data_IF_128461285903
#
_entry.id   IF_128461285903
#
_cell.length_a   1.000
_cell.length_b   1.000
_cell.length_c   1.000
_cell.angle_alpha   90.00
_cell.angle_beta   90.00
_cell.angle_gamma   90.00
#
_symmetry.space_group_name_H-M   'P 1'
#
loop_
_entity.id
_entity.type
_entity.pdbx_description
1 polymer ?
#
# COMPACT_ATOMS: atom_id res chain seq x y z
N UNK A 1 7.02 -23.60 24.82
CA UNK A 1 6.92 -22.20 25.14
C UNK A 1 8.30 -20.89 24.71
N UNK A 2 7.70 -20.75 23.63
CA UNK A 2 8.51 -19.97 22.29
C UNK A 2 7.80 -18.47 22.15
N UNK A 3 7.85 -17.67 22.27
CA UNK A 3 6.91 -16.48 22.30
C UNK A 3 6.62 -16.12 20.68
N UNK A 4 5.45 -15.98 20.31
CA UNK A 4 4.52 -14.78 19.65
C UNK A 4 5.49 -13.53 19.26
N UNK A 5 6.07 -12.99 18.01
CA UNK A 5 7.09 -11.75 18.09
C UNK A 5 5.51 -10.95 18.17
N UNK A 6 6.24 -10.08 19.13
CA UNK A 6 4.96 -8.77 19.18
C UNK A 6 5.47 -7.65 18.22
N UNK A 7 4.64 -7.38 17.05
CA UNK A 7 4.72 -6.48 16.26
C UNK A 7 4.81 -5.29 17.17
N UNK A 8 5.80 -4.29 17.32
CA UNK A 8 6.25 -2.95 17.43
C UNK A 8 5.63 -1.83 16.88
N UNK A 9 4.77 -1.30 17.21
CA UNK A 9 4.08 -0.33 16.39
C UNK A 9 5.29 0.71 16.16
N UNK A 10 4.81 0.91 14.43
CA UNK A 10 5.28 1.90 13.68
C UNK A 10 5.53 3.54 13.85
N UNK A 11 6.35 4.20 15.13
CA UNK A 11 6.19 5.37 15.46
C UNK A 11 7.36 5.72 14.27
N UNK A 12 6.74 7.15 13.82
CA UNK A 12 7.53 8.00 12.88
C UNK A 12 8.94 8.32 13.69
N UNK A 13 9.70 7.64 12.52
CA UNK A 13 11.12 7.71 12.37
C UNK A 13 11.27 9.22 11.46
N UNK A 14 11.49 10.45 12.73
CA UNK A 14 12.16 11.44 12.10
C UNK A 14 13.72 10.53 11.75
N UNK A 15 13.98 10.74 10.94
CA UNK A 15 15.90 10.26 10.60
C UNK A 15 16.52 11.91 9.86
N UNK A 16 17.70 11.96 10.24
CA UNK A 16 18.88 13.33 10.25
C UNK A 16 17.94 13.49 8.74
N UNK A 17 18.35 15.25 8.68
CA UNK A 17 17.70 16.32 8.07
C UNK A 17 18.06 15.68 6.33
N UNK A 18 17.23 15.25 5.84
CA UNK A 18 17.14 15.52 4.52
C UNK A 18 16.18 13.92 3.46
N UNK A 19 15.67 13.11 4.16
CA UNK A 19 15.19 12.24 3.88
C UNK A 19 13.39 12.17 4.63
N UNK A 20 12.03 11.87 3.80
CA UNK A 20 11.40 11.94 4.13
C UNK A 20 10.36 10.92 4.05
N UNK A 21 10.28 9.83 4.27
CA UNK A 21 9.31 8.20 3.97
C UNK A 21 7.86 8.54 4.24
N UNK A 22 7.11 8.43 3.31
CA UNK A 22 6.10 8.72 3.28
C UNK A 22 5.35 7.52 2.80
N UNK A 23 5.73 6.58 2.63
CA UNK A 23 5.09 5.21 2.40
C UNK A 23 6.16 3.94 2.81
N UNK A 24 5.90 3.11 3.21
CA UNK A 24 7.00 1.47 3.66
C UNK A 24 6.09 0.46 2.76
N UNK A 25 6.21 -0.65 2.66
CA UNK A 25 5.73 -1.77 2.53
C UNK A 25 7.31 -2.84 2.48
N UNK A 26 6.77 -4.06 2.84
CA UNK A 26 7.84 -5.24 2.72
C UNK A 26 7.53 -6.66 1.82
N UNK A 27 8.63 -7.11 1.80
CA UNK A 27 8.79 -8.53 1.30
C UNK A 27 8.99 -9.37 2.66
N UNK A 28 8.62 -9.88 3.32
CA UNK A 28 8.91 -10.92 4.42
C UNK A 28 9.74 -12.16 3.87
N UNK A 29 9.33 -12.51 2.79
CA UNK A 29 9.66 -13.71 2.21
C UNK A 29 11.69 -13.54 1.91
N UNK A 30 11.78 -12.30 1.04
CA UNK A 30 12.92 -11.91 1.01
C UNK A 30 13.71 -10.99 1.90
N UNK A 31 13.03 -10.43 3.38
CA UNK A 31 13.15 -10.16 3.84
C UNK A 31 13.67 -8.29 3.86
N UNK A 32 13.17 -7.98 2.63
CA UNK A 32 13.43 -6.55 2.07
C UNK A 32 11.97 -5.30 2.21
N UNK A 33 12.63 -4.22 2.65
CA UNK A 33 11.45 -3.02 2.91
C UNK A 33 11.79 -2.49 1.72
N UNK A 34 10.58 -1.51 1.45
CA UNK A 34 10.86 -0.91 0.22
C UNK A 34 9.91 0.72 1.48
N UNK A 35 10.53 2.00 0.58
CA UNK A 35 10.28 2.86 1.33
C UNK A 35 9.71 4.27 0.14
N UNK A 36 9.30 5.09 0.29
CA UNK A 36 8.69 6.06 -0.74
C UNK A 36 9.47 7.45 -0.09
N UNK A 37 10.53 8.17 -0.61
CA UNK A 37 11.65 9.37 -0.63
C UNK A 37 10.68 10.58 -1.26
N UNK A 38 9.85 10.90 -0.74
CA UNK A 38 9.42 12.45 -1.05
C UNK A 38 10.56 13.30 -2.00
N UNK A 39 11.35 13.72 -0.71
CA UNK A 39 12.91 14.14 -1.43
C UNK A 39 13.24 14.14 -2.98
N UNK A 40 13.55 12.60 -2.92
CA UNK A 40 13.54 12.92 -4.05
C UNK A 40 13.00 12.11 -5.31
N UNK A 41 11.53 11.57 -4.96
CA UNK A 41 10.90 11.47 -5.35
C UNK A 41 11.24 9.77 -6.08
N UNK A 42 11.68 9.20 -5.23
CA UNK A 42 11.63 7.91 -5.20
C UNK A 42 11.75 6.90 -4.84
N UNK A 43 11.32 5.60 -5.28
CA UNK A 43 11.19 4.60 -4.19
C UNK A 43 12.75 3.92 -4.30
N UNK A 44 13.23 3.24 -2.79
CA UNK A 44 14.09 2.54 -2.37
C UNK A 44 14.19 1.63 -1.46
N UNK A 45 15.04 0.56 -1.75
CA UNK A 45 14.99 -0.95 -1.11
C UNK A 45 16.29 -0.79 -0.33
N UNK A 46 15.82 -1.31 0.93
CA UNK A 46 16.78 -1.96 2.02
C UNK A 46 16.55 -3.34 1.91
N UNK A 47 17.73 -3.89 2.04
CA UNK A 47 18.26 -5.19 1.68
C UNK A 47 17.67 -6.22 2.46
N UNK A 48 17.84 -5.94 4.09
CA UNK A 48 18.30 -6.85 5.75
C UNK A 48 16.51 -6.05 6.54
N UNK A 49 15.43 -5.62 5.70
CA UNK A 49 14.21 -5.17 6.63
C UNK A 49 14.91 -3.98 7.63
N UNK A 50 16.21 -4.26 7.69
CA UNK A 50 17.07 -3.11 8.66
C UNK A 50 16.09 -1.48 8.47
N UNK A 51 15.09 -0.89 9.11
CA UNK A 51 15.01 0.18 9.45
C UNK A 51 16.25 1.13 9.89
N UNK A 52 16.84 1.16 9.59
CA UNK A 52 17.94 2.19 9.88
C UNK A 52 18.27 2.30 11.62
N UNK A 53 18.69 0.72 12.06
CA UNK A 53 18.84 0.84 13.56
C UNK A 53 20.58 0.55 13.72
N UNK A 54 21.40 0.27 12.48
CA UNK A 54 22.00 0.01 12.45
C UNK A 54 24.11 0.48 11.83
N UNK A 55 23.44 1.70 11.32
CA UNK A 55 23.84 2.79 10.52
C UNK A 55 24.52 2.30 9.20
N UNK A 56 24.67 0.93 8.56
CA UNK A 56 25.55 0.55 7.75
C UNK A 56 24.49 0.10 6.08
N UNK A 57 23.20 0.87 6.26
CA UNK A 57 22.00 0.82 5.01
C UNK A 57 22.12 1.44 4.20
N UNK A 58 22.55 0.02 2.96
CA UNK A 58 22.58 0.54 1.45
C UNK A 58 21.21 0.28 0.83
N UNK A 59 20.37 1.33 1.03
CA UNK A 59 19.26 1.99 -0.09
C UNK A 59 19.54 1.90 -1.07
N UNK A 60 18.96 0.77 -1.99
CA UNK A 60 19.26 0.82 -3.55
C UNK A 60 17.82 1.37 -4.03
N UNK A 61 17.75 2.32 -5.35
CA UNK A 61 16.66 3.13 -6.04
C UNK A 61 16.11 1.77 -6.67
N UNK A 62 14.99 1.30 -6.36
CA UNK A 62 14.16 0.46 -7.18
C UNK A 62 13.46 1.20 -8.12
N UNK A 63 12.66 2.43 -8.15
CA UNK A 63 12.13 3.07 -8.79
C UNK A 63 12.78 4.68 -8.88
N UNK A 64 12.99 5.29 -10.13
CA UNK A 64 13.60 6.64 -10.44
C UNK A 64 12.58 7.16 -11.66
N UNK A 65 12.02 8.23 -11.08
CA UNK A 65 10.93 8.65 -12.02
C UNK A 65 10.22 10.14 -11.47
N UNK A 66 9.57 10.85 -12.37
CA UNK A 66 8.57 11.76 -11.71
C UNK A 66 7.27 10.66 -11.13
N UNK A 67 6.67 11.40 -9.92
CA UNK A 67 5.57 10.88 -9.14
C UNK A 67 5.19 11.79 -8.27
N UNK A 68 3.91 11.47 -7.75
CA UNK A 68 3.59 12.93 -7.02
C UNK A 68 3.88 12.89 -5.31
N UNK A 69 4.10 14.02 -4.79
CA UNK A 69 4.46 14.32 -3.60
C UNK A 69 3.85 13.43 -2.67
N UNK A 70 3.06 12.23 -2.63
CA UNK A 70 1.93 11.19 -1.86
C UNK A 70 1.91 10.21 -2.07
N UNK A 71 3.04 8.91 -2.30
CA UNK A 71 2.31 7.45 -2.82
C UNK A 71 1.55 6.69 -1.86
N UNK A 72 1.49 5.67 -1.93
CA UNK A 72 1.14 4.53 -1.53
C UNK A 72 1.75 3.43 -1.84
N UNK A 73 2.70 2.69 -1.38
CA UNK A 73 3.33 1.36 -2.05
C UNK A 73 2.51 0.29 -1.29
N UNK A 74 2.45 -0.85 -2.03
CA UNK A 74 1.93 -2.43 -1.65
C UNK A 74 3.01 -3.40 -2.62
N UNK A 75 3.21 -4.17 -1.58
CA UNK A 75 4.37 -5.12 -2.43
C UNK A 75 3.59 -6.80 -2.61
N UNK A 76 3.44 -7.03 -3.35
CA UNK A 76 3.37 -8.78 -3.52
C UNK A 76 4.58 -9.50 -3.38
N UNK A 77 4.88 -10.29 -2.12
CA UNK A 77 5.67 -11.38 -2.01
C UNK A 77 5.68 -12.14 -2.51
N UNK A 78 4.89 -12.44 -3.51
CA UNK A 78 4.55 -14.03 -4.00
C UNK A 78 5.40 -14.00 -5.36
N UNK A 79 5.37 -13.01 -6.01
CA UNK A 79 5.20 -12.74 -7.28
C UNK A 79 6.57 -11.45 -7.87
N UNK A 80 7.27 -10.65 -6.71
CA UNK A 80 8.23 -9.69 -6.42
C UNK A 80 7.72 -8.94 -7.23
N UNK A 81 6.31 -8.07 -7.14
CA UNK A 81 6.12 -7.13 -7.73
C UNK A 81 5.55 -6.21 -6.61
N UNK A 82 6.23 -4.58 -6.93
CA UNK A 82 5.37 -3.55 -5.84
C UNK A 82 4.83 -2.67 -7.04
N UNK A 83 3.27 -2.49 -6.01
CA UNK A 83 2.49 -1.26 -6.49
C UNK A 83 2.42 -0.22 -6.19
N UNK A 84 2.27 0.68 -6.75
CA UNK A 84 2.15 2.46 -6.09
C UNK A 84 0.93 2.96 -6.89
N UNK A 85 -0.08 3.98 -5.76
CA UNK A 85 -0.27 4.73 -6.67
C UNK A 85 -0.07 5.97 -6.98
N UNK A 86 -0.42 6.88 -7.68
CA UNK A 86 0.10 8.47 -7.94
C UNK A 86 -1.12 9.14 -8.09
N UNK A 87 -1.38 10.28 -7.30
CA UNK A 87 -2.82 10.94 -7.23
C UNK A 87 -2.77 12.03 -8.23
N UNK A 88 -1.34 12.52 -8.34
CA UNK A 88 -0.69 13.52 -9.21
C UNK A 88 -0.94 13.49 -10.82
N UNK A 89 -0.67 11.97 -11.16
CA UNK A 89 -0.69 11.29 -12.85
C UNK A 89 -1.84 10.50 -12.88
N UNK A 90 -2.25 10.32 -11.52
CA UNK A 90 -3.79 9.51 -11.67
C UNK A 90 -3.71 8.23 -12.57
N UNK A 91 -2.87 7.29 -11.67
CA UNK A 91 -2.50 5.87 -12.48
C UNK A 91 -2.10 5.27 -10.90
N UNK A 92 -2.43 4.16 -11.34
CA UNK A 92 -1.53 3.31 -10.41
C UNK A 92 -0.55 2.11 -11.07
N UNK A 93 0.28 2.14 -10.57
CA UNK A 93 1.37 1.71 -11.67
C UNK A 93 2.38 0.10 -10.65
N UNK A 94 3.02 -1.01 -11.17
CA UNK A 94 3.05 -1.85 -10.58
C UNK A 94 4.76 -1.74 -11.76
N UNK A 95 5.81 -2.80 -10.51
CA UNK A 95 6.78 -3.14 -11.62
C UNK A 95 7.64 -4.58 -10.90
N UNK A 96 8.02 -4.85 -11.77
CA UNK A 96 8.66 -6.30 -10.77
C UNK A 96 10.09 -6.07 -10.02
N UNK A 97 9.99 -6.26 -9.47
CA UNK A 97 11.01 -6.46 -8.19
C UNK A 97 12.58 -7.58 -8.01
N UNK A 98 12.16 -8.24 -9.26
CA UNK A 98 13.02 -9.62 -9.90
C UNK A 98 13.84 -8.79 -10.71
N UNK A 99 15.05 -8.83 -10.43
CA UNK A 99 16.21 -8.08 -11.73
C UNK A 99 16.56 -6.85 -11.02
N UNK A 100 17.23 -5.95 -11.59
CA UNK A 100 17.84 -4.92 -11.06
C UNK A 100 17.27 -3.40 -12.32
N UNK A 101 16.44 -3.48 -12.68
CA UNK A 101 16.26 -2.40 -13.77
C UNK A 101 14.95 -1.21 -12.88
N UNK A 102 15.45 -0.17 -12.72
CA UNK A 102 14.86 1.30 -12.04
C UNK A 102 14.05 1.81 -13.01
N UNK A 103 13.77 1.58 -14.30
CA UNK A 103 12.63 2.11 -15.24
C UNK A 103 11.87 0.75 -15.85
N UNK A 104 11.68 0.15 -15.60
CA UNK A 104 10.47 -1.00 -16.26
C UNK A 104 10.03 -1.51 -15.38
N UNK A 105 8.65 -0.23 -15.23
CA UNK A 105 6.94 -0.12 -15.05
C UNK A 105 6.03 0.04 -16.12
N UNK A 106 5.11 -0.44 -15.36
CA UNK A 106 3.91 -0.70 -16.40
C UNK A 106 2.80 0.03 -15.61
N UNK A 107 2.30 0.89 -16.27
CA UNK A 107 0.69 1.76 -15.80
C UNK A 107 -0.24 0.30 -15.71
N UNK A 108 -0.93 0.09 -14.56
CA UNK A 108 -1.55 -0.76 -14.49
C UNK A 108 -3.11 -0.42 -15.02
N UNK A 109 -3.43 1.08 -13.80
CA UNK A 109 -5.20 1.33 -14.09
C UNK A 109 -4.11 2.89 -14.36
N UNK A 110 -5.69 3.24 -15.32
CA UNK A 110 -5.19 5.21 -15.59
C UNK A 110 -6.34 5.43 -15.88
N UNK A 111 -7.62 4.33 -16.49
CA UNK A 111 -8.94 5.23 -17.31
C UNK A 111 -9.56 5.60 -15.40
N UNK A 112 -10.70 6.65 -15.97
CA UNK A 112 -11.71 6.62 -14.77
C UNK A 112 -11.32 6.92 -13.02
N UNK A 113 -9.77 7.31 -13.09
CA UNK A 113 -8.80 7.42 -11.55
C UNK A 113 -8.97 8.74 -11.36
N UNK A 114 -9.19 9.15 -10.56
CA UNK A 114 -9.02 10.77 -10.08
C UNK A 114 -8.26 11.36 -9.35
N UNK A 115 -8.07 10.42 -8.23
CA UNK A 115 -7.59 10.78 -6.97
C UNK A 115 -7.04 9.15 -6.29
N UNK A 116 -6.24 8.62 -6.71
CA UNK A 116 -5.94 7.26 -6.18
C UNK A 116 -4.97 7.44 -4.91
N UNK A 117 -5.50 7.04 -3.76
CA UNK A 117 -4.72 7.20 -1.93
C UNK A 117 -4.40 5.87 -1.36
N UNK A 118 -4.86 5.38 -1.13
CA UNK A 118 -5.36 4.04 -0.53
C UNK A 118 -4.96 3.24 -1.17
N UNK A 119 -3.77 2.09 -1.06
CA UNK A 119 -3.20 0.87 -1.76
C UNK A 119 -3.27 -0.23 -0.67
N UNK A 120 -3.91 -0.96 -1.08
CA UNK A 120 -3.68 -2.97 -0.45
C UNK A 120 -3.78 -4.06 -1.26
N UNK A 121 -3.04 -5.44 -0.93
CA UNK A 121 -3.64 -6.46 -1.77
C UNK A 121 -3.23 -7.85 -1.53
N UNK A 122 -4.12 -8.44 -1.97
CA UNK A 122 -4.07 -9.66 -1.73
C UNK A 122 -3.47 -10.71 -2.45
N UNK A 123 -2.18 -11.29 -2.47
CA UNK A 123 -1.11 -11.93 -3.60
C UNK A 123 -1.85 -13.42 -3.57
N UNK A 124 -2.59 -13.69 -2.31
CA UNK A 124 -3.04 -15.46 -2.48
C UNK A 124 -4.44 -15.64 -3.59
N UNK A 125 -4.98 -14.23 -3.58
CA UNK A 125 -6.29 -14.25 -3.88
C UNK A 125 -6.30 -13.57 -5.20
N UNK A 126 -4.85 -12.77 -5.42
CA UNK A 126 -4.63 -12.26 -7.10
C UNK A 126 -5.67 -10.51 -6.78
N UNK A 127 -5.83 -10.22 -5.82
CA UNK A 127 -6.65 -8.86 -5.44
C UNK A 127 -5.80 -7.77 -5.17
N UNK A 128 -6.67 -6.78 -5.63
CA UNK A 128 -5.74 -5.28 -6.12
C UNK A 128 -6.85 -4.05 -4.99
N UNK A 129 -6.75 -3.76 -3.60
CA UNK A 129 -7.65 -2.76 -3.81
C UNK A 129 -7.21 -1.61 -4.18
N UNK A 130 -7.96 -0.46 -3.96
CA UNK A 130 -7.25 1.15 -3.82
C UNK A 130 -8.46 1.89 -3.67
N UNK A 131 -8.46 2.99 -2.59
CA UNK A 131 -9.13 3.89 -2.64
C UNK A 131 -9.41 5.00 -3.69
N UNK A 132 -10.00 5.91 -4.56
CA UNK A 132 -9.73 7.11 -5.45
C UNK A 132 -10.85 8.08 -4.75
N UNK A 133 -10.02 9.17 -4.73
CA UNK A 133 -10.82 10.15 -3.35
C UNK A 133 -10.91 11.62 -4.83
N UNK A 134 -11.39 11.11 -5.34
CA UNK A 134 -11.26 12.11 -6.07
C UNK A 134 -12.89 13.12 -6.18
N UNK A 135 -13.10 13.44 -7.24
CA UNK A 135 -14.59 13.75 -7.39
C UNK A 135 -15.89 13.04 -6.87
N UNK A 136 -15.66 11.76 -7.22
CA UNK A 136 -16.53 11.00 -6.61
C UNK A 136 -15.64 9.57 -5.66
N UNK A 137 -15.75 9.89 -4.40
CA UNK A 137 -15.06 9.00 -3.41
C UNK A 137 -15.34 7.61 -3.57
N UNK A 138 -14.70 6.56 -3.87
CA UNK A 138 -15.09 4.99 -3.83
C UNK A 138 -13.87 4.45 -3.64
N UNK A 139 -14.15 2.95 -3.10
CA UNK A 139 -12.95 2.16 -3.14
C UNK A 139 -13.35 1.27 -3.70
N UNK A 140 -12.17 0.38 -4.78
CA UNK A 140 -12.64 0.03 -5.93
C UNK A 140 -11.72 -1.55 -5.93
N UNK A 141 -12.09 -2.71 -6.56
CA UNK A 141 -11.08 -3.71 -6.24
C UNK A 141 -10.64 -4.55 -7.92
N UNK A 142 -9.49 -4.97 -8.30
CA UNK A 142 -9.39 -5.38 -9.32
C UNK A 142 -8.46 -6.57 -9.40
N UNK A 143 -7.81 -7.21 -10.39
CA UNK A 143 -7.33 -8.18 -10.24
C UNK A 143 -5.98 -7.62 -10.19
N UNK A 144 -4.47 -8.28 -9.52
CA UNK A 144 -3.14 -7.85 -9.33
C UNK A 144 -3.03 -7.95 -10.94
N UNK A 145 -3.70 -7.87 -12.21
CA UNK A 145 -3.36 -7.91 -13.30
C UNK A 145 -4.31 -6.73 -14.24
N UNK A 146 -5.13 -5.56 -13.34
CA UNK A 146 -5.57 -5.05 -13.38
C UNK A 146 -7.37 -5.60 -14.32
N UNK A 147 -7.30 -6.53 -14.31
CA UNK A 147 -8.49 -6.90 -14.48
C UNK A 147 -9.78 -7.18 -13.88
N UNK A 148 -11.03 -7.16 -14.60
CA UNK A 148 -12.34 -7.64 -14.02
C UNK A 148 -12.41 -6.14 -12.68
N UNK A 149 -12.11 -5.21 -12.56
CA UNK A 149 -12.32 -4.14 -11.78
C UNK A 149 -13.85 -3.65 -12.15
N UNK A 150 -14.22 -3.45 -10.23
CA UNK A 150 -15.47 -2.92 -10.33
C UNK A 150 -15.15 -1.94 -9.00
N UNK A 151 -16.00 -1.22 -8.79
CA UNK A 151 -16.61 -1.04 -7.50
C UNK A 151 -17.18 -1.35 -6.61
N UNK A 152 -16.02 -1.37 -5.50
CA UNK A 152 -16.36 -2.13 -3.82
C UNK A 152 -17.29 -1.99 -2.86
N UNK A 153 -17.17 -0.28 -2.60
CA UNK A 153 -17.81 0.55 -2.05
C UNK A 153 -17.83 2.01 -2.75
N UNK A 154 -19.42 2.49 -2.87
CA UNK A 154 -19.56 3.93 -3.74
C UNK A 154 -20.01 4.70 -2.85
N UNK A 155 -20.47 4.79 -1.77
CA UNK A 155 -21.45 5.27 -0.97
C UNK A 155 -20.51 5.38 0.41
N UNK A 156 -21.38 6.65 1.13
CA UNK A 156 -20.76 6.58 2.55
C UNK A 156 -19.63 7.07 2.94
N UNK A 157 -18.27 7.62 1.42
CA UNK A 157 -17.45 7.34 2.21
C UNK A 157 -16.78 8.96 2.12
N UNK A 158 -15.62 9.54 2.61
CA UNK A 158 -15.23 11.11 2.78
C UNK A 158 -13.68 10.85 2.15
N UNK A 159 -13.22 10.56 3.07
CA UNK A 159 -11.81 10.40 2.98
C UNK A 159 -10.79 9.32 3.06
N UNK A 160 -11.09 7.99 2.31
CA UNK A 160 -10.65 6.58 2.88
C UNK A 160 -9.21 6.41 2.63
N UNK A 161 -7.58 7.05 3.25
CA UNK A 161 -6.43 7.47 3.14
C UNK A 161 -5.55 6.13 3.22
N UNK A 162 -6.28 5.14 3.90
CA UNK A 162 -5.52 3.98 4.66
C UNK A 162 -6.53 2.55 4.66
N UNK A 163 -5.59 1.63 3.82
CA UNK A 163 -6.06 0.22 4.29
C UNK A 163 -5.56 -0.80 4.21
N UNK A 164 -5.85 -1.64 4.66
CA UNK A 164 -4.89 -2.86 4.80
C UNK A 164 -6.05 -4.18 4.14
N UNK A 165 -5.31 -5.28 4.04
CA UNK A 165 -6.43 -6.62 3.65
C UNK A 165 -5.65 -7.45 5.04
N UNK A 166 -6.84 -8.78 5.18
CA UNK A 166 -7.15 -9.57 5.78
C UNK A 166 -7.27 -10.40 4.87
N UNK A 167 -6.53 -11.37 4.47
CA UNK A 167 -6.43 -12.75 4.10
C UNK A 167 -6.93 -14.10 4.87
N UNK A 168 -7.01 -14.35 6.20
CA UNK A 168 -7.85 -14.62 7.03
C UNK A 168 -9.33 -14.32 6.80
N UNK A 169 -9.96 -13.55 6.89
CA UNK A 169 -11.04 -13.31 6.96
C UNK A 169 -11.60 -12.75 5.72
N UNK A 170 -10.79 -12.69 4.67
CA UNK A 170 -11.50 -11.95 3.51
C UNK A 170 -11.59 -10.53 3.32
N UNK A 171 -11.20 -9.68 4.47
CA UNK A 171 -11.65 -8.54 4.30
C UNK A 171 -10.64 -7.02 4.12
N UNK A 172 -10.88 -6.45 3.75
CA UNK A 172 -10.36 -4.86 3.70
C UNK A 172 -10.66 -4.15 5.06
N UNK A 173 -9.86 -3.85 5.97
CA UNK A 173 -9.87 -2.57 6.85
C UNK A 173 -9.41 -1.19 6.52
N UNK A 174 -10.02 0.05 6.15
CA UNK A 174 -9.92 1.45 6.28
C UNK A 174 -10.39 2.44 6.86
N UNK A 175 -9.16 3.52 6.62
CA UNK A 175 -9.50 4.17 7.72
C UNK A 175 -10.44 5.85 6.83
N UNK A 176 -11.35 5.97 7.09
CA UNK A 176 -12.02 7.29 6.61
C UNK A 176 -11.77 8.23 7.49
N UNK A 177 -10.80 9.61 7.33
CA UNK A 177 -10.25 10.39 8.03
C UNK A 177 -11.71 11.23 7.50
N UNK A 178 -12.25 11.74 7.23
CA UNK A 178 -13.55 12.77 6.58
C UNK A 178 -14.35 12.17 7.91
N UNK A 179 -14.71 10.93 8.00
CA UNK A 179 -15.71 10.12 8.75
C UNK A 179 -15.36 9.87 10.19
N UNK A 180 -13.67 9.78 10.38
CA UNK A 180 -13.76 9.75 11.54
C UNK A 180 -13.83 8.03 11.98
N UNK A 181 -13.50 7.51 10.94
CA UNK A 181 -13.84 5.66 11.07
C UNK A 181 -13.10 4.93 10.31
N UNK A 182 -13.01 3.83 11.42
CA UNK A 182 -12.28 2.51 10.65
C UNK A 182 -13.39 1.69 10.55
N UNK A 183 -13.18 1.12 9.75
CA UNK A 183 -14.62 0.69 8.68
C UNK A 183 -13.95 -0.39 8.31
N UNK A 184 -14.73 -2.08 8.26
CA UNK A 184 -14.07 -3.07 7.22
C UNK A 184 -15.34 -3.31 6.42
N UNK A 185 -15.23 -4.33 5.14
CA UNK A 185 -16.11 -4.88 4.54
C UNK A 185 -15.10 -6.00 3.78
N UNK A 186 -16.14 -6.99 3.36
CA UNK A 186 -15.63 -8.37 2.67
C UNK A 186 -14.91 -8.10 1.46
N UNK A 187 -14.47 -8.86 0.68
CA UNK A 187 -13.96 -8.54 -0.39
C UNK A 187 -15.12 -8.29 -2.02
N UNK A 188 -16.19 -8.96 -1.38
CA UNK A 188 -17.17 -9.02 -2.45
C UNK A 188 -18.32 -7.51 -1.64
N UNK A 189 -17.66 -6.70 -1.11
CA UNK A 189 -18.45 -5.15 -0.67
C UNK A 189 -19.69 -5.55 0.35
N UNK A 190 -19.51 -6.99 1.10
CA UNK A 190 -21.05 -7.08 1.81
C UNK A 190 -20.20 -7.21 3.34
N UNK A 191 -21.42 -7.07 4.10
CA UNK A 191 -21.11 -6.86 5.67
C UNK A 191 -19.92 -5.56 6.15
N UNK A 192 -20.83 -4.82 5.77
CA UNK A 192 -19.44 -3.83 5.65
C UNK A 192 -19.98 -3.25 7.82
N UNK A 193 -19.03 -3.21 7.90
CA UNK A 193 -19.52 -2.59 9.94
C UNK A 193 -17.98 -1.54 9.74
N UNK A 194 -18.79 -0.09 10.12
CA UNK A 194 -17.96 1.04 10.75
C UNK A 194 -17.78 0.81 12.53
N UNK A 195 -16.59 0.73 12.56
CA UNK A 195 -15.93 0.86 14.22
C UNK A 195 -15.84 -0.82 14.54
N UNK A 196 -14.47 -0.95 14.03
CA UNK A 196 -14.12 -2.18 14.58
C UNK A 196 -13.73 -1.83 15.86
N UNK A 197 -14.22 -2.45 17.13
CA UNK A 197 -13.44 -2.54 18.19
C UNK A 197 -12.64 -3.45 18.59
N UNK A 198 -11.66 -3.20 18.49
CA UNK A 198 -10.01 -3.87 18.29
C UNK A 198 -10.18 -5.31 18.93
N UNK A 199 -10.76 -6.39 18.31
CA UNK A 199 -9.82 -7.68 18.63
C UNK A 199 -8.88 -7.63 17.81
N UNK A 200 -8.02 -8.36 18.05
CA UNK A 200 -6.35 -8.80 17.71
C UNK A 200 -6.88 -8.93 16.37
N UNK A 201 -6.13 -8.21 15.14
CA UNK A 201 -6.40 -8.40 13.41
C UNK A 201 -5.33 -8.73 12.82
N UNK A 202 -4.84 -9.56 12.39
CA UNK A 202 -3.43 -9.68 12.01
C UNK A 202 -4.00 -8.97 10.75
N UNK A 203 -3.54 -7.73 10.54
CA UNK A 203 -3.43 -6.80 9.50
C UNK A 203 -1.75 -6.72 8.82
N UNK A 204 -2.17 -7.26 6.99
CA UNK A 204 -1.07 -7.35 6.47
C UNK A 204 -0.81 -5.83 5.35
N UNK A 205 0.50 -5.60 5.66
CA UNK A 205 0.78 -4.27 4.88
C UNK A 205 2.02 -4.31 4.01
#
# INVERSE_FOLDING_TARGET
>A
MEGTPKLDYIRTLSLTMGTLFLSVSGDYKLKQAYAYDMNSMAIYKDANFSIGLSGENKWSAVYIGTSSDYITLAVDWISHNIYWTDPQYKWIMVQSLVGNSTSMYHVLIHEHLDGPHALALDPIECLLFWSDIGTFTKIEVSSLSGRNRKSLISSNLMHPYSMAADYDTRRIYFVDSGRETVETVTYEGRDRNPTVQTTVVNIYV
#
